data_IF_844166186366
#
_entry.id   IF_844166186366
#
_cell.length_a   1.000
_cell.length_b   1.000
_cell.length_c   1.000
_cell.angle_alpha   90.00
_cell.angle_beta   90.00
_cell.angle_gamma   90.00
#
_symmetry.space_group_name_H-M   'P 1'
#
loop_
_entity.id
_entity.type
_entity.pdbx_description
1 polymer ?
#
# COMPACT_ATOMS: atom_id res chain seq x y z
N UNK A 1 -3.94 23.49 -12.13
CA UNK A 1 -2.56 24.57 -12.27
C UNK A 1 -1.59 23.58 -12.29
N UNK A 2 -0.51 23.59 -13.40
CA UNK A 2 0.36 23.30 -13.55
C UNK A 2 1.86 23.87 -13.38
N UNK A 3 2.40 23.56 -12.25
CA UNK A 3 3.67 24.34 -11.74
C UNK A 3 4.97 23.60 -11.78
N UNK A 4 5.91 24.17 -12.80
CA UNK A 4 7.02 23.65 -12.75
C UNK A 4 8.02 23.98 -11.72
N UNK A 5 8.32 22.53 -11.22
CA UNK A 5 9.65 22.55 -10.59
C UNK A 5 11.08 21.74 -11.29
N UNK A 6 12.20 22.92 -11.20
CA UNK A 6 13.39 22.43 -11.51
C UNK A 6 14.42 21.36 -10.46
N UNK A 7 14.54 20.24 -10.98
CA UNK A 7 15.39 19.45 -10.30
C UNK A 7 16.74 19.10 -10.64
N UNK A 8 17.71 19.55 -9.63
CA UNK A 8 19.08 18.79 -10.05
C UNK A 8 19.50 17.51 -9.87
N UNK A 9 19.94 17.48 -10.85
CA UNK A 9 20.49 15.79 -11.09
C UNK A 9 21.67 15.93 -10.73
N UNK A 10 22.62 15.19 -10.63
CA UNK A 10 24.20 14.91 -10.70
C UNK A 10 24.27 14.06 -11.59
N UNK A 11 25.55 14.18 -12.02
CA UNK A 11 25.93 13.17 -13.47
C UNK A 11 25.67 12.37 -13.83
N UNK A 12 25.74 11.19 -12.23
CA UNK A 12 25.73 9.45 -12.29
C UNK A 12 24.51 9.47 -12.18
N UNK A 13 23.36 9.91 -11.67
CA UNK A 13 21.95 9.78 -11.34
C UNK A 13 21.25 10.24 -13.22
N UNK A 14 21.80 11.18 -13.83
CA UNK A 14 21.70 12.00 -14.91
C UNK A 14 21.79 10.82 -16.25
N UNK A 15 22.89 10.21 -15.65
CA UNK A 15 23.40 9.10 -16.86
C UNK A 15 22.16 7.82 -16.54
N UNK A 16 22.30 7.29 -15.23
CA UNK A 16 21.74 6.12 -14.92
C UNK A 16 19.71 6.42 -15.82
N UNK A 17 19.39 7.84 -15.65
CA UNK A 17 17.97 7.88 -15.61
C UNK A 17 17.99 7.51 -16.93
N UNK A 18 18.65 8.19 -18.24
CA UNK A 18 18.61 8.98 -19.49
C UNK A 18 18.86 6.98 -19.79
N UNK A 19 19.45 6.19 -19.38
CA UNK A 19 20.04 4.65 -19.75
C UNK A 19 18.31 3.75 -19.04
N UNK A 20 17.96 3.99 -18.69
CA UNK A 20 17.01 3.45 -17.86
C UNK A 20 15.81 3.80 -19.43
N UNK A 21 15.34 5.49 -19.30
CA UNK A 21 14.27 6.12 -20.08
C UNK A 21 14.65 5.21 -21.49
N UNK A 22 15.87 5.30 -22.26
CA UNK A 22 16.41 4.90 -22.92
C UNK A 22 15.31 2.86 -24.04
N UNK A 23 16.25 2.25 -22.46
CA UNK A 23 15.49 0.84 -22.43
C UNK A 23 14.19 0.56 -22.42
N UNK A 24 13.40 1.58 -21.94
CA UNK A 24 11.80 1.57 -21.77
C UNK A 24 11.26 2.30 -22.85
N UNK A 25 12.06 3.15 -23.68
CA UNK A 25 11.32 3.67 -24.97
C UNK A 25 11.04 4.77 -24.75
N UNK A 26 11.45 5.17 -23.82
CA UNK A 26 10.75 6.89 -22.74
C UNK A 26 11.68 7.92 -22.55
N UNK A 27 11.11 9.19 -22.68
CA UNK A 27 11.97 10.34 -22.69
C UNK A 27 12.75 10.49 -20.94
N UNK A 28 13.65 10.64 -20.51
CA UNK A 28 14.13 10.94 -19.68
C UNK A 28 13.60 12.05 -18.33
N UNK A 29 12.47 12.78 -19.35
CA UNK A 29 11.45 13.61 -18.65
C UNK A 29 10.66 12.82 -18.40
N UNK A 30 9.64 11.99 -19.23
CA UNK A 30 8.70 11.47 -18.58
C UNK A 30 8.87 10.34 -17.83
N UNK A 31 9.84 9.48 -17.67
CA UNK A 31 10.87 8.48 -16.81
C UNK A 31 10.69 9.34 -15.39
N UNK A 32 10.90 10.91 -15.20
CA UNK A 32 11.39 11.48 -14.02
C UNK A 32 9.75 11.23 -13.44
N UNK A 33 9.03 11.82 -14.13
CA UNK A 33 7.61 12.60 -14.24
C UNK A 33 6.97 10.99 -13.34
N UNK A 34 6.87 9.79 -13.97
CA UNK A 34 6.45 8.33 -13.91
C UNK A 34 7.41 8.09 -12.26
N UNK A 35 8.37 8.21 -12.98
CA UNK A 35 8.70 8.02 -11.23
C UNK A 35 8.32 8.73 -9.70
N UNK A 36 8.11 10.29 -10.10
CA UNK A 36 7.71 10.86 -8.97
C UNK A 36 6.40 10.44 -8.69
N UNK A 37 5.06 10.24 -9.33
CA UNK A 37 4.09 9.79 -9.36
C UNK A 37 3.81 8.20 -8.73
N UNK A 38 4.87 7.44 -9.00
CA UNK A 38 4.55 6.03 -8.47
C UNK A 38 4.96 6.31 -6.76
N UNK A 39 5.85 7.33 -6.79
CA UNK A 39 6.55 7.46 -5.61
C UNK A 39 5.83 8.14 -4.32
N UNK A 40 5.16 9.12 -5.11
CA UNK A 40 3.72 9.64 -4.36
C UNK A 40 2.62 8.54 -4.09
N UNK A 41 2.38 8.17 -4.65
CA UNK A 41 1.18 7.34 -4.86
C UNK A 41 1.43 6.05 -3.87
N UNK A 42 2.63 5.56 -3.95
CA UNK A 42 3.26 4.65 -3.03
C UNK A 42 3.64 5.08 -1.57
N UNK A 43 4.02 6.42 -1.11
CA UNK A 43 3.45 7.31 0.11
C UNK A 43 2.46 7.49 0.72
N UNK A 44 1.72 7.62 -0.36
CA UNK A 44 -0.12 7.85 -0.07
C UNK A 44 -0.64 6.50 0.25
N UNK A 45 -0.69 5.26 -0.13
CA UNK A 45 -0.85 3.89 0.06
C UNK A 45 -0.15 3.78 1.52
N UNK A 46 1.11 3.72 1.49
CA UNK A 46 1.72 3.54 3.31
C UNK A 46 0.84 4.18 4.10
N UNK A 47 0.67 5.52 4.03
CA UNK A 47 0.10 6.55 4.80
C UNK A 47 -1.33 5.91 5.41
N UNK A 48 -2.34 5.69 4.42
CA UNK A 48 -3.23 5.13 4.40
C UNK A 48 -3.60 4.05 5.13
N UNK A 49 -2.65 2.88 5.17
CA UNK A 49 -2.64 1.50 5.42
C UNK A 49 -1.62 1.94 7.08
N UNK A 50 -1.31 2.77 7.23
CA UNK A 50 -0.61 2.88 8.64
C UNK A 50 -1.67 3.57 9.27
N UNK A 51 -2.61 4.09 8.92
CA UNK A 51 -3.52 5.30 9.61
C UNK A 51 -4.80 3.90 9.64
N UNK A 52 -5.18 3.22 9.10
CA UNK A 52 -6.43 2.43 9.13
C UNK A 52 -5.68 1.29 10.56
N UNK A 53 -3.94 0.77 10.11
CA UNK A 53 -3.30 -0.24 11.00
C UNK A 53 -3.40 0.21 12.90
N UNK A 54 -3.45 2.03 12.77
CA UNK A 54 -2.99 2.57 13.99
C UNK A 54 -4.73 2.66 14.58
N UNK A 55 -5.72 3.09 14.27
CA UNK A 55 -7.00 3.39 14.20
C UNK A 55 -7.85 1.56 14.60
N UNK A 56 -7.30 0.56 13.86
CA UNK A 56 -7.72 -0.95 14.40
C UNK A 56 -6.34 -1.42 16.16
N UNK A 57 -5.58 -1.24 15.49
CA UNK A 57 -4.56 -1.57 17.00
C UNK A 57 -5.36 -0.31 18.14
N UNK A 58 -5.76 0.76 17.97
CA UNK A 58 -6.15 1.66 19.01
C UNK A 58 -7.68 0.88 19.41
N UNK A 59 -8.03 0.41 18.61
CA UNK A 59 -9.36 -0.45 18.95
C UNK A 59 -9.54 -1.68 19.46
N UNK A 60 -8.35 -2.54 19.14
CA UNK A 60 -8.15 -4.04 19.98
C UNK A 60 -7.63 -3.42 21.07
N UNK A 61 -6.51 -2.62 21.61
CA UNK A 61 -6.15 -1.68 22.91
C UNK A 61 -7.23 -1.72 23.92
N UNK A 62 -8.48 -0.86 23.07
CA UNK A 62 -9.75 -0.59 24.03
C UNK A 62 -10.51 -1.55 24.42
N UNK A 63 -10.86 -2.56 23.39
CA UNK A 63 -11.92 -3.48 23.61
C UNK A 63 -11.41 -4.85 23.90
N UNK A 64 -10.23 -5.46 23.60
CA UNK A 64 -9.47 -6.34 23.68
C UNK A 64 -9.86 -7.64 22.75
N UNK A 65 -10.94 -7.13 21.83
CA UNK A 65 -11.49 -8.03 20.89
C UNK A 65 -10.75 -8.26 19.34
N UNK A 66 -10.39 -9.46 19.20
CA UNK A 66 -10.02 -9.75 17.71
C UNK A 66 -10.80 -11.24 17.29
N UNK A 67 -10.45 -11.40 15.86
CA UNK A 67 -11.26 -12.55 15.46
C UNK A 67 -9.91 -13.26 14.85
N UNK A 68 -9.95 -15.07 15.52
CA UNK A 68 -9.40 -15.79 15.29
C UNK A 68 -8.83 -15.73 14.07
N UNK A 69 -7.45 -15.85 13.80
CA UNK A 69 -7.03 -16.23 12.70
C UNK A 69 -7.86 -17.96 11.58
N UNK A 70 -8.08 -18.63 12.71
CA UNK A 70 -8.60 -19.86 11.82
C UNK A 70 -10.14 -19.70 12.05
N UNK A 71 -10.82 -18.91 12.81
CA UNK A 71 -12.22 -18.59 12.07
C UNK A 71 -12.00 -17.73 10.90
N UNK A 72 -11.36 -16.89 10.67
CA UNK A 72 -10.86 -16.25 9.54
C UNK A 72 -10.91 -17.11 8.50
N UNK A 73 -10.17 -17.46 8.55
CA UNK A 73 -9.48 -18.51 7.28
C UNK A 73 -10.44 -20.11 6.85
N UNK A 74 -11.25 -20.00 8.16
CA UNK A 74 -12.51 -21.10 7.50
C UNK A 74 -13.20 -20.33 6.96
N UNK A 75 -13.98 -19.06 6.91
CA UNK A 75 -14.59 -18.29 6.41
C UNK A 75 -14.21 -17.53 4.95
N UNK A 76 -13.01 -17.03 5.20
CA UNK A 76 -12.46 -17.67 3.76
C UNK A 76 -12.19 -18.60 2.83
N UNK A 77 -11.66 -19.50 3.44
CA UNK A 77 -12.14 -20.93 2.26
C UNK A 77 -13.49 -21.33 2.04
N UNK A 78 -14.45 -20.94 2.58
CA UNK A 78 -15.67 -21.41 2.80
C UNK A 78 -16.01 -20.60 1.80
N UNK A 79 -16.07 -18.95 1.74
CA UNK A 79 -16.41 -18.32 0.98
C UNK A 79 -15.77 -18.39 -0.67
N UNK A 80 -14.55 -18.25 -0.55
CA UNK A 80 -13.79 -18.69 -2.16
C UNK A 80 -14.56 -20.24 -2.97
N UNK A 81 -15.09 -20.76 -1.95
CA UNK A 81 -15.49 -21.96 -2.78
C UNK A 81 -17.31 -21.79 -2.93
N UNK A 82 -17.93 -20.78 -3.00
CA UNK A 82 -19.33 -20.01 -3.31
C UNK A 82 -20.16 -20.26 -2.04
N UNK A 83 -19.98 -20.76 -0.79
CA UNK A 83 -20.66 -20.42 0.21
C UNK A 83 -20.87 -18.86 0.98
N UNK A 84 -22.24 -19.18 1.37
CA UNK A 84 -22.40 -17.83 2.46
C UNK A 84 -22.36 -18.08 3.64
N UNK A 85 -20.99 -18.02 4.29
CA UNK A 85 -20.80 -18.59 5.57
C UNK A 85 -21.34 -17.09 6.40
N UNK A 86 -21.52 -17.31 7.85
CA UNK A 86 -21.83 -16.26 8.63
C UNK A 86 -19.94 -15.26 9.05
N UNK A 87 -20.33 -14.09 8.70
CA UNK A 87 -18.89 -13.67 8.85
C UNK A 87 -18.34 -13.93 10.59
N UNK A 88 -17.03 -14.09 10.37
CA UNK A 88 -16.62 -14.49 12.11
C UNK A 88 -16.78 -13.34 12.98
N UNK A 89 -17.18 -13.16 14.32
CA UNK A 89 -17.08 -11.82 14.99
C UNK A 89 -15.87 -11.53 15.80
N UNK A 90 -15.60 -10.30 16.21
CA UNK A 90 -14.70 -10.22 16.52
C UNK A 90 -14.84 -10.69 18.26
N UNK A 91 -13.92 -11.45 18.72
CA UNK A 91 -14.39 -11.76 20.22
C UNK A 91 -12.96 -11.37 21.41
N UNK A 92 -13.39 -11.39 22.59
CA UNK A 92 -12.58 -10.90 23.87
C UNK A 92 -11.45 -12.34 23.66
N UNK A 93 -10.01 -11.60 23.45
CA UNK A 93 -8.75 -13.00 23.80
C UNK A 93 -9.35 -13.38 25.39
N UNK A 94 -9.07 -15.20 25.59
CA UNK A 94 -8.95 -15.63 26.52
C UNK A 94 -7.98 -15.14 26.75
N UNK A 95 -7.55 -14.66 28.22
CA UNK A 95 -5.94 -14.38 28.46
C UNK A 95 -5.21 -15.77 28.72
#
# INVERSE_FOLDING_TARGET
MSATTTIRLNDDLKARVTAAAERLGTTAHNFILEAVAEKAEQEERRAEFEAIATERLARVSQTGETVSWADMRDWLERRSAGEAPARPQPKRRAG
#
